data_IF_761408328957
#
_entry.id   IF_761408328957
#
_cell.length_a   1.000
_cell.length_b   1.000
_cell.length_c   1.000
_cell.angle_alpha   90.00
_cell.angle_beta   90.00
_cell.angle_gamma   90.00
#
_symmetry.space_group_name_H-M   'P 1'
#
loop_
_entity.id
_entity.type
_entity.pdbx_description
1 polymer ?
#
# COMPACT_ATOMS: atom_id res chain seq x y z
N UNK A 1 -7.03 -10.95 5.57
CA UNK A 1 -5.81 -10.34 5.28
C UNK A 1 -4.96 -11.69 5.06
N UNK A 2 -4.20 -11.76 3.87
CA UNK A 2 -3.29 -12.33 3.79
C UNK A 2 -1.73 -12.11 3.58
N UNK A 3 -0.44 -12.33 3.97
CA UNK A 3 0.87 -11.57 3.96
C UNK A 3 1.40 -12.71 3.50
N UNK A 4 2.29 -12.40 2.55
CA UNK A 4 3.33 -12.86 1.73
C UNK A 4 4.56 -13.64 2.97
N UNK A 5 5.40 -14.13 2.41
CA UNK A 5 7.09 -14.01 2.87
C UNK A 5 7.84 -12.91 2.93
N UNK A 6 8.77 -12.92 4.03
CA UNK A 6 9.55 -11.30 3.98
C UNK A 6 8.72 -9.94 3.85
N UNK A 7 7.56 -10.03 4.32
CA UNK A 7 6.85 -9.02 4.34
C UNK A 7 6.82 -8.29 5.68
N UNK A 8 7.72 -7.15 5.65
CA UNK A 8 7.16 -6.26 7.28
C UNK A 8 6.10 -5.25 7.17
N UNK A 9 5.78 -5.39 8.56
CA UNK A 9 4.26 -4.00 8.47
C UNK A 9 4.97 -3.48 9.49
N UNK A 10 5.67 -2.03 9.21
CA UNK A 10 5.52 -1.13 10.67
C UNK A 10 5.29 -0.64 11.58
N UNK A 11 5.31 0.03 12.55
CA UNK A 11 4.70 0.45 13.85
C UNK A 11 3.50 1.04 13.23
N UNK A 12 2.61 1.40 14.34
CA UNK A 12 1.41 2.50 13.80
C UNK A 12 0.74 2.32 12.42
N UNK A 13 0.99 1.32 11.71
CA UNK A 13 -0.02 1.36 10.36
C UNK A 13 -1.15 0.66 10.59
N UNK A 14 -2.15 1.24 10.21
CA UNK A 14 -3.99 0.87 10.01
C UNK A 14 -4.37 -0.17 8.80
N UNK A 15 -4.71 -0.99 8.90
CA UNK A 15 -4.47 -1.77 7.95
C UNK A 15 -6.69 -2.16 8.27
N UNK A 16 -7.32 -1.41 7.79
CA UNK A 16 -8.69 -2.26 7.41
C UNK A 16 -9.17 -2.79 6.75
N UNK A 17 -9.31 -4.70 7.30
CA UNK A 17 -9.23 -5.29 6.41
C UNK A 17 -11.01 -5.28 5.98
N UNK A 18 -12.00 -5.12 6.40
CA UNK A 18 -13.51 -5.64 6.52
C UNK A 18 -13.40 -5.70 4.92
N UNK A 19 -12.88 -5.30 4.21
CA UNK A 19 -13.13 -5.59 2.42
C UNK A 19 -12.16 -6.90 1.83
N UNK A 20 -10.95 -6.73 2.39
CA UNK A 20 -9.84 -8.01 2.28
C UNK A 20 -8.53 -7.31 2.19
N UNK A 21 -7.58 -7.28 2.23
CA UNK A 21 -6.29 -6.88 1.91
C UNK A 21 -5.36 -7.96 1.79
N UNK A 22 -4.41 -7.86 0.68
CA UNK A 22 -3.81 -9.23 -0.03
C UNK A 22 -2.45 -8.70 -0.30
N UNK A 23 -1.54 -9.14 0.37
CA UNK A 23 -0.15 -8.45 0.68
C UNK A 23 1.08 -9.77 0.35
N UNK A 24 1.79 -9.51 -1.21
CA UNK A 24 2.91 -10.74 -1.60
C UNK A 24 3.84 -10.64 -0.66
N UNK A 25 4.69 -11.05 -1.49
CA UNK A 25 5.97 -11.29 -0.60
C UNK A 25 7.17 -10.03 -0.63
N UNK A 26 8.11 -9.65 0.47
CA UNK A 26 9.19 -9.03 0.03
C UNK A 26 8.40 -7.70 0.32
N UNK A 27 7.47 -7.01 1.04
CA UNK A 27 6.76 -6.24 1.04
C UNK A 27 7.41 -5.63 2.46
N UNK A 28 7.42 -4.10 1.79
CA UNK A 28 7.41 -3.06 3.08
C UNK A 28 6.45 -2.00 3.36
N UNK A 29 6.06 -1.94 4.26
CA UNK A 29 5.02 -0.91 4.90
C UNK A 29 5.67 -0.19 6.18
N UNK A 30 6.03 0.83 5.55
CA UNK A 30 6.58 1.91 6.89
C UNK A 30 5.88 2.37 7.62
N UNK A 31 6.39 2.83 8.70
CA UNK A 31 5.33 3.60 9.78
C UNK A 31 4.25 4.64 9.37
N UNK A 32 3.18 3.88 9.97
CA UNK A 32 2.03 5.14 10.24
C UNK A 32 0.96 4.91 8.64
N UNK A 33 1.31 3.88 7.71
CA UNK A 33 0.38 3.92 6.37
C UNK A 33 -0.93 3.17 7.00
N UNK A 34 -1.99 4.14 6.04
CA UNK A 34 -2.75 3.71 6.50
C UNK A 34 -3.61 2.85 5.09
N UNK A 35 -4.19 1.73 5.10
CA UNK A 35 -5.03 1.24 4.08
C UNK A 35 -6.20 0.91 4.67
N UNK A 36 -7.08 1.40 3.36
CA UNK A 36 -8.58 1.09 3.91
C UNK A 36 -9.03 0.60 2.74
N UNK A 37 -10.53 -0.17 3.05
CA UNK A 37 -11.42 -1.05 1.91
C UNK A 37 -12.35 -0.67 1.91
N UNK A 38 -13.18 0.18 2.73
CA UNK A 38 -14.19 0.47 3.07
C UNK A 38 -14.20 1.97 3.27
N UNK A 39 -15.33 2.52 2.37
CA UNK A 39 -15.92 4.01 2.44
C UNK A 39 -17.27 3.85 2.11
N UNK A 40 -17.39 5.17 1.62
CA UNK A 40 -18.98 5.50 1.22
C UNK A 40 -19.44 5.78 -0.35
N UNK A 41 -20.29 5.00 -0.67
CA UNK A 41 -21.02 6.10 -2.17
C UNK A 41 -21.36 7.91 -1.87
N UNK A 42 -20.34 8.48 -2.65
CA UNK A 42 -20.67 9.88 -2.72
C UNK A 42 -21.83 10.18 -3.29
N UNK A 43 -22.07 9.23 -4.53
CA UNK A 43 -23.50 9.87 -5.13
C UNK A 43 -24.52 9.15 -4.85
N UNK A 44 -24.63 8.36 -3.86
CA UNK A 44 -25.83 8.11 -3.28
C UNK A 44 -26.57 8.77 -2.51
N UNK A 45 -27.89 8.96 -2.81
CA UNK A 45 -28.70 10.02 -1.62
C UNK A 45 -28.54 9.15 -0.22
N UNK A 46 -29.03 8.06 -0.10
CA UNK A 46 -28.32 7.44 1.12
C UNK A 46 -27.12 7.19 1.75
N UNK A 47 -25.92 7.56 0.80
CA UNK A 47 -24.10 7.44 1.46
C UNK A 47 -24.23 6.01 1.86
N UNK A 48 -24.71 5.14 1.38
CA UNK A 48 -24.26 3.41 1.43
C UNK A 48 -22.86 3.26 1.89
N UNK A 49 -22.67 2.30 2.23
CA UNK A 49 -21.27 1.71 2.01
C UNK A 49 -20.71 1.03 1.10
N UNK A 50 -19.37 1.55 0.59
CA UNK A 50 -18.88 1.30 -0.72
C UNK A 50 -17.60 1.03 -0.21
N UNK A 51 -16.76 -0.53 -0.90
CA UNK A 51 -15.51 -0.87 -0.72
C UNK A 51 -15.60 -2.07 -1.50
N UNK A 52 -13.69 -2.24 -1.51
CA UNK A 52 -13.49 -3.29 -2.14
C UNK A 52 -12.14 -4.08 -1.34
N UNK A 53 -11.85 -4.78 -2.16
CA UNK A 53 -10.44 -5.23 -1.45
C UNK A 53 -9.06 -4.59 -2.36
N UNK A 54 -7.73 -4.69 -1.15
CA UNK A 54 -6.64 -3.82 -1.57
C UNK A 54 -5.67 -5.05 -1.71
N UNK A 55 -4.88 -5.22 -3.12
CA UNK A 55 -3.89 -5.63 -3.36
C UNK A 55 -2.59 -5.44 -3.71
N UNK A 56 -1.73 -5.68 -2.76
CA UNK A 56 -0.21 -5.33 -3.07
C UNK A 56 0.56 -6.47 -3.36
N UNK A 57 1.16 -6.21 -4.47
CA UNK A 57 2.12 -7.14 -5.21
C UNK A 57 3.43 -7.11 -4.46
N UNK A 58 3.84 -8.43 -5.26
CA UNK A 58 5.41 -8.49 -5.05
C UNK A 58 6.30 -7.38 -4.55
N UNK A 59 7.50 -7.39 -4.09
CA UNK A 59 8.41 -6.42 -3.82
C UNK A 59 8.17 -4.75 -3.77
N UNK A 60 6.53 -4.83 -3.37
CA UNK A 60 6.11 -3.53 -3.07
C UNK A 60 6.86 -2.53 -1.96
N UNK A 61 7.06 -1.01 -1.86
CA UNK A 61 7.66 -0.44 -0.30
C UNK A 61 7.11 0.65 -0.71
N UNK A 62 6.03 1.01 0.03
CA UNK A 62 5.37 2.15 0.62
C UNK A 62 5.72 2.62 2.45
N UNK A 63 6.32 3.87 1.80
CA UNK A 63 7.09 5.07 2.63
C UNK A 63 6.01 5.56 3.66
N UNK A 64 6.11 5.88 4.57
CA UNK A 64 5.82 6.18 5.69
C UNK A 64 4.33 7.19 5.51
N UNK A 65 3.48 7.25 6.54
CA UNK A 65 2.32 8.16 5.99
C UNK A 65 1.65 8.06 5.19
N UNK A 66 1.55 7.08 4.12
CA UNK A 66 0.59 7.13 3.07
C UNK A 66 -0.78 6.67 3.26
N UNK A 67 -1.15 6.68 2.15
CA UNK A 67 -2.74 6.22 2.34
C UNK A 67 -3.32 5.23 1.17
N UNK A 68 -3.59 4.57 1.03
CA UNK A 68 -4.36 3.64 0.41
C UNK A 68 -5.75 3.44 0.22
N UNK A 69 -6.51 4.16 -0.94
CA UNK A 69 -7.82 3.78 -0.92
C UNK A 69 -8.41 2.85 -1.13
N UNK A 70 -9.55 2.14 -0.75
CA UNK A 70 -10.23 0.95 -1.48
C UNK A 70 -9.91 0.74 -2.67
N UNK A 71 -10.08 -0.57 -3.04
CA UNK A 71 -10.01 -1.41 -4.38
C UNK A 71 -8.29 -0.93 -5.11
N UNK A 72 -7.69 0.15 -4.23
CA UNK A 72 -6.57 -0.23 -5.15
C UNK A 72 -5.71 -1.39 -5.30
N UNK A 73 -5.07 -1.55 -6.73
CA UNK A 73 -4.32 -2.47 -7.01
C UNK A 73 -2.69 -2.18 -7.06
N UNK A 74 -1.95 -1.98 -6.18
CA UNK A 74 -0.33 -1.90 -6.49
C UNK A 74 0.75 -2.89 -6.87
N UNK A 75 0.79 -2.80 -8.00
CA UNK A 75 1.53 -3.75 -8.98
C UNK A 75 2.58 -3.93 -8.27
N UNK A 76 3.57 -5.51 -8.74
CA UNK A 76 4.70 -5.75 -8.01
C UNK A 76 6.10 -5.01 -8.57
N UNK A 77 6.81 -4.43 -7.61
CA UNK A 77 7.90 -4.01 -7.28
C UNK A 77 7.80 -2.13 -7.51
N UNK A 78 6.58 -2.10 -6.93
CA UNK A 78 6.29 -0.33 -6.91
C UNK A 78 6.73 0.24 -5.85
N UNK A 79 6.96 1.09 -5.81
CA UNK A 79 7.20 2.24 -4.73
C UNK A 79 6.12 3.10 -4.56
N UNK A 80 5.87 3.81 -3.42
CA UNK A 80 4.57 4.37 -3.24
C UNK A 80 5.63 5.17 -1.99
N UNK A 81 5.67 6.73 -2.51
CA UNK A 81 6.56 7.80 -1.38
C UNK A 81 6.11 7.95 -0.42
N UNK A 82 6.59 8.26 0.52
CA UNK A 82 6.22 9.10 1.79
C UNK A 82 4.40 10.14 1.34
N UNK A 83 4.21 10.18 2.84
CA UNK A 83 2.88 11.06 2.93
C UNK A 83 1.88 10.95 1.27
N UNK A 84 2.09 9.72 0.66
CA UNK A 84 0.90 9.84 -1.04
C UNK A 84 -0.02 9.26 -0.25
N UNK A 85 -1.47 9.54 -1.74
CA UNK A 85 -2.06 9.27 -1.63
C UNK A 85 -3.06 8.52 -2.66
N UNK A 86 -2.81 7.37 -2.13
CA UNK A 86 -2.95 6.64 -3.51
C UNK A 86 -4.23 5.99 -4.15
N UNK A 87 -5.04 6.91 -4.88
CA UNK A 87 -6.52 6.76 -5.27
C UNK A 87 -6.60 5.90 -6.31
N UNK A 88 -5.76 5.47 -7.15
CA UNK A 88 -6.04 4.52 -8.72
C UNK A 88 -4.76 3.34 -8.78
N UNK A 89 -4.88 2.81 -9.12
CA UNK A 89 -3.86 1.31 -9.55
C UNK A 89 -2.62 2.00 -9.81
N UNK A 90 -1.70 1.51 -9.39
CA UNK A 90 -0.17 1.52 -9.36
C UNK A 90 0.44 0.71 -10.37
N UNK A 91 0.83 1.25 -11.18
CA UNK A 91 1.64 0.27 -12.67
C UNK A 91 2.80 -0.29 -11.88
N UNK A 92 2.99 -1.69 -12.63
CA UNK A 92 4.16 -2.73 -11.34
C UNK A 92 5.51 -1.64 -11.95
N UNK A 93 6.23 -1.92 -10.98
CA UNK A 93 7.36 -1.15 -11.08
C UNK A 93 7.51 0.38 -10.97
N UNK A 94 6.61 1.06 -10.99
CA UNK A 94 6.30 2.70 -10.83
C UNK A 94 6.89 2.77 -9.69
N UNK A 95 6.99 4.32 -9.78
CA UNK A 95 7.09 5.46 -8.21
C UNK A 95 6.70 6.29 -8.65
N UNK A 96 5.29 6.10 -7.38
CA UNK A 96 4.21 7.23 -7.53
C UNK A 96 4.43 8.06 -5.79
N UNK A 97 3.95 8.98 -6.13
CA UNK A 97 3.74 10.09 -5.46
C UNK A 97 2.84 11.24 -4.98
N UNK A 98 2.66 11.57 -4.07
CA UNK A 98 1.81 13.20 -4.07
C UNK A 98 0.60 12.94 -3.70
N UNK A 99 -0.36 13.50 -3.61
CA UNK A 99 -2.25 13.42 -3.09
C UNK A 99 -2.72 14.38 -4.18
N UNK A 100 -3.49 13.80 -4.99
CA UNK A 100 -3.52 11.91 -5.41
C UNK A 100 -2.29 11.74 -5.72
N UNK A 101 -1.88 10.40 -5.68
CA UNK A 101 -0.77 9.80 -5.90
C UNK A 101 -0.56 9.75 -7.93
N UNK A 102 0.98 10.15 -8.64
CA UNK A 102 0.93 9.56 -9.95
C UNK A 102 2.29 9.12 -9.81
N UNK A 103 2.68 9.01 -11.32
CA UNK A 103 3.63 8.23 -11.17
C UNK A 103 5.10 9.09 -11.56
N UNK A 104 5.86 9.02 -11.68
CA UNK A 104 7.22 10.03 -11.16
C UNK A 104 8.46 9.51 -12.02
N UNK A 105 8.53 8.46 -11.84
CA UNK A 105 9.43 7.41 -12.53
C UNK A 105 9.88 5.88 -12.50
N UNK A 106 9.73 5.39 -13.45
CA UNK A 106 10.05 3.87 -13.36
C UNK A 106 10.72 3.62 -11.91
N UNK A 107 10.67 2.92 -11.35
CA UNK A 107 12.02 1.90 -10.35
C UNK A 107 12.98 0.75 -11.18
N UNK A 108 14.00 1.32 -10.84
CA UNK A 108 15.56 0.36 -11.20
C UNK A 108 14.48 -1.13 -10.98
N UNK A 109 14.41 -2.24 -11.93
CA UNK A 109 14.40 -3.53 -11.43
C UNK A 109 14.83 -4.79 -10.97
N UNK A 110 16.35 -4.58 -10.86
CA UNK A 110 17.62 -4.81 -10.74
C UNK A 110 18.15 -5.16 -9.16
N UNK A 111 16.38 -5.20 -8.76
CA UNK A 111 16.81 -5.40 -6.78
C UNK A 111 17.21 -6.60 -6.09
N UNK A 112 18.18 -6.79 -5.30
CA UNK A 112 18.66 -7.74 -4.50
C UNK A 112 18.80 -7.42 -2.87
N UNK A 113 17.40 -7.71 -2.88
CA UNK A 113 16.81 -7.44 -0.69
C UNK A 113 15.98 -8.44 -0.64
N UNK A 114 15.78 -8.63 0.76
CA UNK A 114 14.90 -9.06 1.73
C UNK A 114 14.51 -8.34 2.77
N UNK A 115 13.30 -7.98 3.12
CA UNK A 115 12.47 -7.06 4.23
C UNK A 115 12.79 -8.10 5.57
N UNK A 116 13.70 -7.57 6.22
CA UNK A 116 14.07 -7.73 7.38
C UNK A 116 13.26 -6.97 8.89
N UNK A 117 12.67 -7.37 9.87
CA UNK A 117 12.42 -6.82 10.70
C UNK A 117 13.74 -6.93 11.99
N UNK A 118 14.04 -5.45 12.13
CA UNK A 118 14.75 -5.44 12.81
C UNK A 118 14.41 -4.35 14.20
N UNK A 119 13.82 -4.58 15.08
CA UNK A 119 12.97 -4.26 16.02
C UNK A 119 13.65 -2.95 17.22
N UNK A 120 14.93 -3.45 17.30
CA UNK A 120 16.18 -2.56 18.10
C UNK A 120 16.44 -1.11 17.37
N UNK A 121 16.14 -0.89 15.92
CA UNK A 121 15.76 0.27 15.56
C UNK A 121 14.78 0.77 14.48
N UNK A 122 13.74 -0.22 15.23
CA UNK A 122 12.40 0.07 14.35
C UNK A 122 11.35 1.20 15.92
N UNK A 123 12.31 2.31 16.05
CA UNK A 123 11.97 3.34 16.98
C UNK A 123 11.09 4.36 15.97
#
# INVERSE_FOLDING_TARGET
MSLGKNTVINFGCYLDNRRGIYIGNNVGIAHNTKIYTLGHDLNDPKFSTKGAPVHIGDDVFIFSNALVMPGVTIGEGAIVLAGSVVTKDVEPWSIVGGNPAKKIRERNRDIDYKQVYRYWFAL
#
